data_IF_888658359890
#
_entry.id   IF_888658359890
#
_cell.length_a   1.000
_cell.length_b   1.000
_cell.length_c   1.000
_cell.angle_alpha   90.00
_cell.angle_beta   90.00
_cell.angle_gamma   90.00
#
_symmetry.space_group_name_H-M   'P 1'
#
loop_
_entity.id
_entity.type
_entity.pdbx_description
1 polymer ?
#
# COMPACT_ATOMS: atom_id res chain seq x y z
N UNK A 1 0.26 -9.33 -11.15
CA UNK A 1 -1.41 -9.93 -10.34
C UNK A 1 -2.39 -9.51 -11.54
N UNK A 2 -3.06 -11.24 -11.27
CA UNK A 2 -4.16 -10.87 -12.49
C UNK A 2 -5.28 -10.80 -12.50
N UNK A 3 -6.17 -10.67 -11.40
CA UNK A 3 -7.30 -9.85 -11.11
C UNK A 3 -7.36 -8.82 -10.84
N UNK A 4 -8.91 -8.28 -10.84
CA UNK A 4 -9.22 -6.56 -10.73
C UNK A 4 -9.50 -6.39 -9.30
N UNK A 5 -9.70 -7.84 -8.29
CA UNK A 5 -10.39 -7.47 -6.99
C UNK A 5 -9.53 -6.14 -6.22
N UNK A 6 -10.46 -5.80 -5.51
CA UNK A 6 -9.83 -4.51 -4.58
C UNK A 6 -8.93 -5.27 -3.09
N UNK A 7 -7.99 -5.12 -2.73
CA UNK A 7 -7.08 -5.43 -1.92
C UNK A 7 -6.77 -4.86 -0.76
N UNK A 8 -6.44 -4.24 0.26
CA UNK A 8 -6.33 -3.47 1.38
C UNK A 8 -6.13 -4.35 2.39
N UNK A 9 -5.04 -3.37 2.62
CA UNK A 9 -4.08 -3.65 3.94
C UNK A 9 -3.89 -2.61 5.03
N UNK A 10 -4.15 -3.21 6.25
CA UNK A 10 -3.99 -2.29 7.37
C UNK A 10 -2.81 -2.22 7.51
N UNK A 11 -2.00 -1.09 7.99
CA UNK A 11 -0.43 -0.45 8.37
C UNK A 11 -0.19 -0.82 9.69
N UNK A 12 0.89 -0.75 9.98
CA UNK A 12 1.28 -2.13 11.22
C UNK A 12 2.73 -1.36 11.70
N UNK A 13 2.90 -1.09 12.30
CA UNK A 13 4.08 -0.82 13.67
C UNK A 13 5.10 -0.99 12.51
N UNK A 14 5.86 -0.32 12.20
CA UNK A 14 6.85 -0.61 11.16
C UNK A 14 7.13 -0.95 10.05
N UNK A 15 5.76 -0.37 9.64
CA UNK A 15 5.59 -0.71 8.15
C UNK A 15 5.84 0.07 7.14
N UNK A 16 6.28 0.19 6.10
CA UNK A 16 6.88 0.75 5.03
C UNK A 16 6.13 0.91 3.90
N UNK A 17 5.83 2.34 2.52
CA UNK A 17 5.44 1.50 1.45
C UNK A 17 6.14 0.27 0.77
N UNK A 18 7.70 0.77 0.74
CA UNK A 18 8.25 -0.32 -0.16
C UNK A 18 7.81 -2.12 0.35
N UNK A 19 7.62 -2.27 2.02
CA UNK A 19 7.61 -3.45 2.47
C UNK A 19 5.92 -3.75 2.40
N UNK A 20 5.09 -2.85 2.21
CA UNK A 20 4.08 -3.69 1.85
C UNK A 20 3.78 -3.66 0.58
N UNK A 21 4.21 -3.22 -0.45
CA UNK A 21 4.27 -3.12 -1.77
C UNK A 21 5.16 -4.82 -1.79
N UNK A 22 6.19 -5.27 -1.25
CA UNK A 22 6.71 -6.28 -1.55
C UNK A 22 5.99 -7.49 -0.83
N UNK A 23 4.84 -7.21 0.14
CA UNK A 23 4.19 -8.49 0.97
C UNK A 23 3.08 -8.42 -0.34
N UNK A 24 2.78 -7.56 -0.88
CA UNK A 24 1.38 -7.39 -1.64
C UNK A 24 1.32 -7.61 -3.26
N UNK A 25 2.88 -8.09 -3.35
CA UNK A 25 3.18 -8.04 -4.97
C UNK A 25 2.79 -6.83 -6.13
N UNK A 26 2.90 -6.03 -5.62
CA UNK A 26 2.82 -5.06 -5.91
C UNK A 26 3.81 -3.84 -6.05
N UNK A 27 3.30 -2.75 -6.31
CA UNK A 27 4.61 -1.20 -6.13
C UNK A 27 4.65 0.06 -5.23
N UNK A 28 5.62 0.62 -5.23
CA UNK A 28 5.04 1.96 -4.48
C UNK A 28 4.30 2.69 -5.28
N UNK A 29 4.67 2.89 -6.07
CA UNK A 29 4.11 3.32 -7.66
C UNK A 29 2.36 3.06 -7.41
N UNK A 30 2.37 2.36 -7.60
CA UNK A 30 0.69 1.39 -7.40
C UNK A 30 0.13 1.48 -6.54
N UNK A 31 0.76 1.85 -5.22
CA UNK A 31 -0.04 1.78 -4.29
C UNK A 31 -0.13 3.60 -4.15
N UNK A 32 0.78 4.33 -4.63
CA UNK A 32 0.64 5.77 -4.33
C UNK A 32 -0.46 6.29 -4.92
N UNK A 33 -0.69 5.29 -6.37
CA UNK A 33 -1.86 5.84 -7.58
C UNK A 33 -3.47 5.80 -6.65
N UNK A 34 -2.89 4.15 -6.36
CA UNK A 34 -4.43 3.87 -5.96
C UNK A 34 -4.81 4.49 -4.66
N UNK A 35 -4.10 5.35 -4.00
CA UNK A 35 -4.57 6.07 -3.01
C UNK A 35 -4.55 7.53 -2.55
N UNK A 36 -3.94 7.90 -3.97
CA UNK A 36 -4.22 8.83 -4.09
C UNK A 36 -2.89 10.03 -3.35
N UNK A 37 -1.66 9.48 -3.08
CA UNK A 37 -0.86 9.81 -1.83
C UNK A 37 0.63 9.89 -2.54
N UNK A 38 1.35 10.62 -2.19
CA UNK A 38 3.13 10.25 -2.61
C UNK A 38 3.30 9.06 -1.95
N UNK A 39 5.28 9.46 -2.49
CA UNK A 39 5.96 8.63 -1.81
C UNK A 39 6.21 8.71 -0.11
N UNK A 40 6.31 10.21 -0.36
CA UNK A 40 6.46 11.15 0.74
C UNK A 40 5.34 11.01 2.18
N UNK A 41 4.29 10.40 1.64
CA UNK A 41 3.32 10.60 2.39
C UNK A 41 3.37 9.42 4.27
N UNK A 42 3.30 10.20 4.96
CA UNK A 42 3.61 9.29 6.37
C UNK A 42 2.36 8.20 6.70
N UNK A 43 2.65 6.79 6.75
CA UNK A 43 1.80 6.47 6.68
C UNK A 43 1.38 6.32 8.46
N UNK A 44 -0.06 6.15 9.01
CA UNK A 44 0.05 5.76 10.13
C UNK A 44 -0.10 4.24 10.30
N UNK A 45 -0.23 3.91 11.84
CA UNK A 45 -0.73 2.61 12.46
C UNK A 45 -2.08 2.51 12.57
N UNK A 46 -2.80 1.37 11.89
CA UNK A 46 -4.05 1.34 11.47
C UNK A 46 -4.75 2.32 10.34
N UNK A 47 -4.13 2.55 10.07
CA UNK A 47 -4.54 3.39 8.37
C UNK A 47 -4.97 2.10 7.61
N UNK A 48 -5.51 2.10 6.60
CA UNK A 48 -5.60 1.07 5.60
C UNK A 48 -5.55 1.65 4.75
N UNK A 49 -4.83 1.14 3.77
CA UNK A 49 -4.23 1.32 1.83
C UNK A 49 -5.21 0.26 1.10
N UNK A 50 -5.40 0.81 -0.04
CA UNK A 50 -5.77 0.05 -1.60
C UNK A 50 -4.12 -0.64 -1.84
N UNK A 51 -4.26 -1.90 -1.79
CA UNK A 51 -3.07 -2.52 -2.56
C UNK A 51 -3.13 -3.04 -4.04
N UNK A 52 -4.61 -2.93 -3.98
CA UNK A 52 -4.38 -3.84 -5.31
C UNK A 52 -5.74 -2.60 -5.99
#
# INVERSE_FOLDING_TARGET
>A
KADNKEVYYKVRSGDTLTRIAAKNETSVSAICKLNGISRNTILRVGQTLRVN
#
